data_IF_924021138008
#
_entry.id   IF_924021138008
#
_cell.length_a   1.000
_cell.length_b   1.000
_cell.length_c   1.000
_cell.angle_alpha   90.00
_cell.angle_beta   90.00
_cell.angle_gamma   90.00
#
_symmetry.space_group_name_H-M   'P 1'
#
loop_
_entity.id
_entity.type
_entity.pdbx_description
1 polymer ?
#
# COMPACT_ATOMS: atom_id res chain seq x y z
N UNK A 1 31.52 -0.01 4.25
CA UNK A 1 31.59 0.05 5.83
C UNK A 1 33.15 1.03 5.96
N UNK A 2 33.30 1.68 6.44
CA UNK A 2 34.66 2.88 6.79
C UNK A 2 35.15 1.80 8.07
N UNK A 3 36.31 1.25 8.07
CA UNK A 3 36.96 0.86 9.29
C UNK A 3 37.63 1.99 10.03
N UNK A 4 36.78 1.96 10.92
CA UNK A 4 37.41 3.27 12.03
C UNK A 4 38.90 2.50 13.26
N UNK A 5 39.63 1.97 12.52
CA UNK A 5 40.42 1.18 13.45
C UNK A 5 41.41 2.46 13.53
N UNK A 6 41.96 2.94 12.48
CA UNK A 6 43.04 4.66 12.80
C UNK A 6 42.55 5.31 13.83
N UNK A 7 41.27 5.80 13.83
CA UNK A 7 40.60 6.31 15.12
C UNK A 7 40.54 5.64 16.08
N UNK A 8 40.35 4.68 16.32
CA UNK A 8 40.27 3.54 17.77
C UNK A 8 41.46 3.76 18.39
N UNK A 9 42.76 2.72 17.37
CA UNK A 9 44.16 2.94 18.22
C UNK A 9 44.66 4.44 18.73
N UNK A 10 44.46 5.52 18.10
CA UNK A 10 44.50 6.64 18.35
C UNK A 10 43.64 7.27 19.69
N UNK A 11 42.01 7.10 19.56
CA UNK A 11 41.80 7.13 20.99
C UNK A 11 42.05 6.68 22.17
N UNK A 12 42.41 5.36 22.43
CA UNK A 12 42.98 4.09 22.75
C UNK A 12 44.12 4.43 23.52
N UNK A 13 45.38 4.88 22.36
CA UNK A 13 46.26 5.11 23.09
C UNK A 13 46.22 6.56 23.99
N UNK A 14 45.48 7.70 23.72
CA UNK A 14 45.34 9.09 24.21
C UNK A 14 44.70 8.46 25.36
N UNK A 15 43.60 7.33 25.29
CA UNK A 15 42.95 7.15 26.86
C UNK A 15 43.48 6.81 27.85
N UNK A 16 44.97 5.80 27.72
CA UNK A 16 46.14 5.29 28.14
C UNK A 16 47.13 6.60 28.59
N UNK A 17 47.15 7.41 27.87
CA UNK A 17 47.73 8.88 27.86
C UNK A 17 49.33 8.54 27.55
N UNK A 18 49.53 7.75 26.48
CA UNK A 18 50.58 6.91 26.15
C UNK A 18 51.11 7.99 24.68
N UNK A 19 52.05 8.23 24.25
CA UNK A 19 52.98 8.79 23.42
C UNK A 19 52.73 7.78 22.11
N UNK A 20 53.30 7.79 20.56
CA UNK A 20 53.17 6.86 19.35
C UNK A 20 54.85 5.87 19.72
N UNK A 21 55.54 6.58 20.25
CA UNK A 21 57.00 5.99 20.68
C UNK A 21 56.93 4.82 21.99
N UNK A 22 55.52 5.86 22.84
CA UNK A 22 55.53 4.47 24.11
C UNK A 22 54.47 3.20 24.18
N UNK A 23 53.59 3.53 22.66
CA UNK A 23 52.72 2.20 21.95
C UNK A 23 53.68 1.43 20.90
N UNK A 24 54.30 2.14 20.86
CA UNK A 24 55.29 1.36 19.79
C UNK A 24 56.29 0.03 20.51
N UNK A 25 57.11 0.84 21.45
CA UNK A 25 57.61 0.23 22.46
C UNK A 25 57.12 -1.20 22.99
N UNK A 26 55.87 -0.86 23.92
CA UNK A 26 55.12 -2.05 24.31
C UNK A 26 54.63 -3.21 23.06
N UNK A 27 53.95 -2.57 22.02
CA UNK A 27 53.86 -3.44 21.18
C UNK A 27 55.23 -4.02 20.14
N UNK A 28 56.44 -3.87 20.68
CA UNK A 28 57.01 -4.34 19.66
C UNK A 28 57.39 -3.77 18.25
N UNK A 29 56.96 -2.81 17.92
CA UNK A 29 56.96 -2.11 16.86
C UNK A 29 57.68 -0.57 16.84
N UNK A 30 58.10 -0.49 15.22
CA UNK A 30 58.47 0.77 15.22
C UNK A 30 57.91 2.42 15.33
N UNK A 31 58.36 3.65 15.78
CA UNK A 31 57.31 4.68 16.52
C UNK A 31 56.77 4.90 14.71
N UNK A 32 57.63 4.45 13.65
CA UNK A 32 56.61 5.02 12.30
C UNK A 32 55.91 4.12 11.97
N UNK A 33 55.83 2.81 12.84
CA UNK A 33 54.28 1.89 12.38
C UNK A 33 52.83 2.58 12.56
N UNK A 34 53.39 2.58 14.02
CA UNK A 34 52.16 3.57 14.80
C UNK A 34 51.37 4.28 14.28
N UNK A 35 52.35 5.61 13.57
CA UNK A 35 52.21 6.87 12.71
C UNK A 35 51.31 6.32 11.46
N UNK A 36 51.86 5.37 10.87
CA UNK A 36 51.28 5.16 9.51
C UNK A 36 49.98 4.60 9.93
N UNK A 37 49.70 3.57 10.99
CA UNK A 37 48.15 3.21 11.42
C UNK A 37 47.57 4.06 11.68
N UNK A 38 47.79 5.12 12.58
CA UNK A 38 46.99 6.77 12.85
C UNK A 38 46.95 7.63 11.90
N UNK A 39 47.71 7.52 10.80
CA UNK A 39 47.56 8.29 9.66
C UNK A 39 46.75 7.83 8.28
N UNK A 40 46.63 6.33 8.67
CA UNK A 40 45.62 5.04 7.56
C UNK A 40 46.66 5.60 6.61
N UNK A 41 48.26 5.54 6.44
CA UNK A 41 48.67 5.38 5.88
C UNK A 41 48.84 3.67 5.05
N UNK A 42 49.19 2.88 6.21
CA UNK A 42 49.15 1.44 6.26
C UNK A 42 47.75 0.86 7.19
N UNK A 43 47.80 -0.51 7.11
CA UNK A 43 46.78 -1.00 8.55
C UNK A 43 48.10 -2.51 8.89
N UNK A 44 47.72 -2.52 10.34
CA UNK A 44 48.29 -3.25 11.11
C UNK A 44 48.00 -4.70 10.31
N UNK A 45 48.55 -5.97 10.44
CA UNK A 45 48.57 -7.10 10.41
C UNK A 45 47.97 -7.70 10.86
N UNK A 46 47.10 -9.25 10.89
CA UNK A 46 45.88 -9.73 11.52
C UNK A 46 46.61 -9.96 13.21
N UNK A 47 47.30 -10.37 12.85
CA UNK A 47 47.87 -10.83 14.64
C UNK A 47 48.02 -9.33 15.59
N UNK A 48 48.39 -8.28 14.70
CA UNK A 48 48.85 -6.80 15.42
C UNK A 48 48.19 -6.19 15.61
N UNK A 49 46.51 -6.54 14.70
CA UNK A 49 45.30 -5.97 15.26
C UNK A 49 44.59 -6.88 16.47
N UNK A 50 45.04 -8.16 16.94
CA UNK A 50 44.59 -8.51 18.06
C UNK A 50 45.45 -8.54 19.12
N UNK A 51 46.92 -8.03 19.16
CA UNK A 51 47.70 -7.80 20.17
C UNK A 51 47.39 -6.14 20.66
N UNK A 52 46.76 -5.45 19.88
CA UNK A 52 46.63 -4.27 19.95
C UNK A 52 45.19 -4.70 20.97
N UNK A 53 44.20 -5.34 20.21
CA UNK A 53 42.99 -5.34 21.17
C UNK A 53 43.21 -5.77 22.72
N UNK A 54 44.38 -6.66 22.83
CA UNK A 54 44.72 -7.01 24.06
C UNK A 54 45.33 -5.83 25.03
N UNK A 55 45.79 -5.50 24.45
CA UNK A 55 47.03 -4.15 25.18
C UNK A 55 45.99 -3.36 25.34
N UNK A 56 44.99 -2.68 24.65
CA UNK A 56 43.87 -1.93 24.87
C UNK A 56 42.29 -2.59 25.75
N UNK A 57 42.57 -3.93 26.19
CA UNK A 57 41.90 -4.39 26.89
C UNK A 57 40.27 -4.47 26.50
N UNK A 58 40.28 -4.39 24.98
CA UNK A 58 38.67 -4.17 24.07
C UNK A 58 38.79 -5.58 23.35
N UNK A 59 37.85 -5.33 22.53
CA UNK A 59 37.36 -6.72 21.39
C UNK A 59 38.52 -6.13 20.18
N UNK A 60 38.74 -6.93 19.20
CA UNK A 60 38.89 -6.62 17.81
C UNK A 60 37.48 -5.87 17.14
N UNK A 61 36.68 -6.78 17.54
CA UNK A 61 35.42 -5.87 17.21
C UNK A 61 35.14 -4.35 17.46
N UNK A 62 35.37 -3.74 18.38
CA UNK A 62 34.97 -2.53 18.58
C UNK A 62 36.54 -1.65 18.54
N UNK A 63 37.18 -2.33 18.18
CA UNK A 63 38.80 -2.33 17.82
C UNK A 63 38.82 -2.07 16.27
N UNK A 64 38.32 -2.49 15.71
CA UNK A 64 37.38 -2.20 13.83
C UNK A 64 36.61 -1.34 14.26
N UNK A 65 35.44 -0.69 15.31
CA UNK A 65 34.55 -0.58 15.39
C UNK A 65 33.40 -1.01 14.41
N UNK A 66 33.32 -2.27 14.60
CA UNK A 66 32.63 -3.99 14.02
C UNK A 66 31.77 -3.71 14.73
N UNK A 67 30.85 -3.52 14.24
CA UNK A 67 28.83 -3.97 14.93
C UNK A 67 28.45 -5.02 13.92
N UNK A 68 28.61 -6.10 14.69
CA UNK A 68 27.91 -7.16 14.21
C UNK A 68 26.25 -7.18 13.79
N UNK A 69 25.94 -7.26 12.31
CA UNK A 69 24.45 -6.93 11.92
C UNK A 69 23.88 -8.23 12.55
N UNK A 70 22.52 -8.28 13.12
CA UNK A 70 21.44 -8.96 13.11
C UNK A 70 20.99 -9.39 11.56
N UNK A 71 21.50 -10.79 11.61
CA UNK A 71 21.07 -11.11 10.06
C UNK A 71 19.80 -12.24 9.92
N UNK A 72 19.21 -12.56 11.03
CA UNK A 72 17.98 -12.93 10.94
C UNK A 72 16.99 -12.44 9.78
N UNK A 73 15.90 -13.12 9.63
CA UNK A 73 15.40 -12.97 8.38
C UNK A 73 14.22 -12.00 8.54
N UNK A 74 13.43 -11.90 9.87
CA UNK A 74 12.49 -10.73 10.51
C UNK A 74 13.55 -9.31 10.31
N UNK A 75 14.75 -9.48 10.71
CA UNK A 75 15.17 -8.42 10.88
C UNK A 75 15.69 -7.64 9.79
N UNK A 76 15.98 -8.51 8.64
CA UNK A 76 17.01 -8.26 7.23
C UNK A 76 15.24 -7.72 6.43
N UNK A 77 14.87 -8.29 6.82
CA UNK A 77 13.32 -7.59 6.07
C UNK A 77 12.52 -6.64 6.90
N UNK A 78 12.88 -6.17 7.97
CA UNK A 78 12.74 -4.74 8.64
C UNK A 78 13.88 -3.99 7.97
N UNK A 79 15.15 -4.02 7.89
CA UNK A 79 15.91 -3.36 7.52
C UNK A 79 15.65 -2.94 5.97
N UNK A 80 14.80 -3.61 5.23
CA UNK A 80 14.65 -3.41 3.60
C UNK A 80 13.77 -2.86 3.33
N UNK A 81 12.68 -2.53 4.50
CA UNK A 81 11.51 -1.89 4.73
C UNK A 81 11.87 -0.12 4.93
N UNK A 82 12.91 -0.35 6.11
CA UNK A 82 13.59 1.36 6.64
C UNK A 82 14.24 1.81 5.53
N UNK A 83 15.12 0.90 4.93
CA UNK A 83 15.75 1.45 3.84
C UNK A 83 14.55 2.34 2.46
N UNK A 84 13.59 1.74 2.27
CA UNK A 84 12.41 1.85 1.60
C UNK A 84 11.89 3.14 1.95
N UNK A 85 11.36 3.12 3.13
CA UNK A 85 10.59 4.26 3.81
C UNK A 85 11.64 5.53 4.25
N UNK A 86 12.82 5.27 4.62
CA UNK A 86 13.77 6.43 4.32
C UNK A 86 14.51 6.55 2.90
N UNK A 87 13.93 6.18 1.97
CA UNK A 87 14.81 6.62 0.41
C UNK A 87 16.30 6.17 0.43
N UNK A 88 16.71 5.54 1.06
CA UNK A 88 18.10 5.06 1.22
C UNK A 88 18.82 4.13 -0.36
N UNK A 89 19.04 4.61 -1.04
CA UNK A 89 19.99 3.83 -2.30
C UNK A 89 20.45 2.96 -1.77
N UNK A 90 21.38 2.65 -0.92
CA UNK A 90 22.19 1.58 -0.26
C UNK A 90 21.29 0.14 0.09
N UNK A 91 20.36 0.47 -0.03
CA UNK A 91 18.70 -0.31 0.13
C UNK A 91 18.97 -1.41 -0.60
N UNK A 92 19.26 -0.87 -2.11
CA UNK A 92 18.96 -2.26 -3.15
C UNK A 92 20.59 -2.97 -3.34
N UNK A 93 21.44 -2.88 -2.39
CA UNK A 93 23.16 -3.46 -2.68
C UNK A 93 22.65 -4.59 -1.54
N UNK A 94 21.75 -3.95 -0.26
CA UNK A 94 21.64 -4.48 1.04
C UNK A 94 20.49 -5.98 0.22
N UNK A 95 19.59 -5.54 -0.22
CA UNK A 95 18.42 -6.15 -1.07
C UNK A 95 19.00 -7.18 -1.56
N UNK A 96 20.03 -7.44 -2.41
CA UNK A 96 20.85 -8.32 -2.98
C UNK A 96 21.34 -8.98 -2.39
N UNK A 97 22.02 -8.60 -1.15
CA UNK A 97 22.53 -10.02 -0.44
C UNK A 97 21.67 -10.39 0.22
N UNK A 98 20.72 -9.47 0.99
CA UNK A 98 19.55 -10.79 1.39
C UNK A 98 19.12 -11.50 0.08
N UNK A 99 18.88 -11.17 -0.68
CA UNK A 99 18.57 -12.33 -1.89
C UNK A 99 19.68 -13.22 -2.23
N UNK A 100 20.42 -13.86 -2.13
CA UNK A 100 21.93 -14.33 -1.88
C UNK A 100 21.50 -14.77 -0.80
N UNK A 101 21.13 -14.50 0.21
CA UNK A 101 21.19 -15.95 2.13
C UNK A 101 19.98 -16.21 1.83
N UNK A 102 18.40 -15.39 1.43
CA UNK A 102 17.61 -15.99 1.50
C UNK A 102 17.04 -16.09 -0.18
N UNK A 103 16.65 -16.56 -0.43
CA UNK A 103 16.49 -16.63 -2.44
C UNK A 103 14.98 -17.75 -2.34
N UNK A 104 14.73 -18.46 -1.10
CA UNK A 104 13.09 -18.95 -0.91
C UNK A 104 12.60 -18.38 -0.12
N UNK A 105 13.06 -17.32 0.40
CA UNK A 105 12.31 -16.16 1.76
C UNK A 105 11.05 -15.56 1.28
N UNK A 106 9.52 -15.68 0.92
CA UNK A 106 8.60 -14.92 0.51
C UNK A 106 8.78 -13.61 0.61
N UNK A 107 9.07 -13.20 2.01
CA UNK A 107 9.15 -11.49 2.64
C UNK A 107 10.50 -11.27 2.37
N UNK A 108 11.69 -11.81 2.15
CA UNK A 108 12.73 -11.20 1.20
C UNK A 108 12.57 -10.38 -0.18
N UNK A 109 12.19 -11.54 -0.46
CA UNK A 109 12.07 -11.46 -1.98
C UNK A 109 10.78 -10.43 -2.81
N UNK A 110 9.31 -10.58 -1.88
CA UNK A 110 8.85 -9.50 -2.11
C UNK A 110 9.45 -8.43 -1.97
N UNK A 111 9.24 -8.25 -0.63
CA UNK A 111 10.29 -6.62 0.10
C UNK A 111 11.30 -6.14 -0.73
N UNK A 112 12.11 -6.75 -0.80
CA UNK A 112 13.29 -6.22 -2.26
C UNK A 112 12.73 -6.10 -3.63
N UNK A 113 11.57 -6.69 -4.03
CA UNK A 113 10.51 -6.23 -5.57
C UNK A 113 10.35 -5.19 -5.14
N UNK A 114 9.85 -4.57 -4.29
CA UNK A 114 8.78 -3.52 -4.09
C UNK A 114 9.76 -1.98 -3.50
N UNK A 115 11.35 -2.69 -2.99
CA UNK A 115 12.51 -1.71 -2.92
C UNK A 115 12.95 -1.27 -4.50
N UNK A 116 12.90 -2.21 -5.16
CA UNK A 116 13.40 -1.87 -6.57
C UNK A 116 12.38 -1.16 -6.99
N UNK A 117 11.23 -1.41 -7.22
CA UNK A 117 9.77 -0.85 -8.16
C UNK A 117 10.05 0.76 -7.40
N UNK A 118 10.08 0.98 -6.27
CA UNK A 118 10.25 2.66 -5.67
C UNK A 118 11.27 3.49 -6.31
N UNK A 119 12.59 2.69 -6.54
CA UNK A 119 14.25 3.18 -6.10
C UNK A 119 13.86 3.23 -7.75
N UNK A 120 13.19 2.63 -8.38
CA UNK A 120 13.11 2.55 -10.50
C UNK A 120 12.16 3.40 -10.79
N UNK A 121 10.92 3.63 -10.11
CA UNK A 121 10.37 4.92 -10.25
C UNK A 121 10.39 6.18 -10.02
N UNK A 122 11.21 6.68 -9.09
CA UNK A 122 11.52 7.72 -8.62
C UNK A 122 12.97 8.02 -9.58
N UNK A 123 13.44 7.28 -9.83
CA UNK A 123 14.99 7.53 -10.96
C UNK A 123 14.95 7.23 -12.10
N UNK A 124 13.45 6.88 -12.68
CA UNK A 124 12.79 6.54 -13.93
C UNK A 124 14.56 5.85 -14.61
N UNK A 125 14.55 4.80 -13.55
CA UNK A 125 15.83 3.65 -14.25
C UNK A 125 15.02 2.23 -14.22
N UNK A 126 14.74 1.90 -15.69
CA UNK A 126 14.10 0.93 -16.52
C UNK A 126 14.36 -0.53 -16.03
N UNK A 127 15.83 -0.81 -15.37
CA UNK A 127 16.31 -1.54 -15.26
C UNK A 127 15.91 -2.48 -13.82
N UNK A 128 15.81 -1.39 -12.74
CA UNK A 128 15.37 -1.53 -11.75
C UNK A 128 14.27 -2.14 -11.80
N UNK A 129 13.12 -1.49 -12.21
CA UNK A 129 11.84 -1.83 -12.94
C UNK A 129 11.77 -3.09 -13.35
N UNK A 130 13.10 -3.63 -14.06
CA UNK A 130 12.37 -5.07 -14.61
C UNK A 130 13.06 -5.79 -13.41
N UNK A 131 14.37 -6.01 -12.39
CA UNK A 131 14.34 -6.30 -11.87
C UNK A 131 13.18 -6.74 -10.89
N UNK A 132 12.18 -5.66 -10.27
CA UNK A 132 11.30 -5.59 -9.82
C UNK A 132 10.21 -6.43 -9.93
N UNK A 133 9.84 -6.68 -11.83
CA UNK A 133 9.19 -7.64 -12.52
C UNK A 133 10.02 -9.02 -11.44
N UNK A 134 10.67 -9.19 -11.97
CA UNK A 134 11.35 -10.43 -11.65
C UNK A 134 11.32 -11.18 -10.54
N UNK A 135 11.35 -10.01 -9.66
CA UNK A 135 10.92 -10.58 -8.34
C UNK A 135 9.74 -10.35 -7.66
N UNK A 136 8.83 -10.04 -8.33
CA UNK A 136 7.14 -10.30 -8.19
C UNK A 136 6.63 -11.30 -8.80
N UNK A 137 7.21 -12.03 -9.86
CA UNK A 137 7.11 -13.55 -10.69
C UNK A 137 7.38 -14.40 -9.84
N UNK A 138 8.58 -13.94 -9.18
CA UNK A 138 9.40 -14.84 -8.23
C UNK A 138 8.54 -14.80 -6.40
N UNK A 139 7.75 -13.90 -6.63
CA UNK A 139 6.40 -13.74 -5.02
C UNK A 139 5.77 -14.46 -5.37
N UNK A 140 4.90 -14.42 -6.49
CA UNK A 140 3.78 -15.30 -6.67
C UNK A 140 3.92 -16.90 -6.85
N UNK A 141 4.82 -17.34 -6.92
CA UNK A 141 5.70 -18.79 -6.64
C UNK A 141 6.21 -18.77 -5.11
N UNK A 142 6.49 -17.82 -4.35
CA UNK A 142 6.23 -18.17 -3.12
C UNK A 142 5.28 -17.66 -2.11
N UNK A 143 4.13 -16.93 -2.78
CA UNK A 143 3.00 -16.79 -1.92
C UNK A 143 2.46 -17.65 -1.33
N UNK A 144 2.35 -19.26 -1.04
CA UNK A 144 2.22 -20.50 -0.14
C UNK A 144 2.82 -20.08 1.49
N UNK A 145 4.07 -19.25 1.04
CA UNK A 145 4.72 -18.94 2.54
C UNK A 145 4.07 -17.74 3.22
N UNK A 146 3.47 -17.20 2.75
CA UNK A 146 2.58 -15.73 3.05
C UNK A 146 1.91 -15.72 4.00
N UNK A 147 2.24 -14.95 5.55
CA UNK A 147 1.29 -14.99 6.39
C UNK A 147 0.54 -13.51 6.42
N UNK A 148 1.00 -13.18 5.52
CA UNK A 148 0.44 -11.42 5.51
C UNK A 148 -0.81 -11.54 5.01
N UNK A 149 -2.14 -11.04 5.64
CA UNK A 149 -3.38 -11.11 4.90
C UNK A 149 -3.54 -10.11 4.14
N UNK A 150 -2.66 -8.76 3.81
CA UNK A 150 -2.62 -7.78 3.00
C UNK A 150 -2.37 -8.14 1.54
N UNK A 151 -1.45 -8.64 1.55
CA UNK A 151 -1.18 -9.98 0.25
C UNK A 151 -1.39 -11.26 -0.06
N UNK A 152 -2.07 -10.56 -1.51
CA UNK A 152 -2.44 -11.74 -2.11
C UNK A 152 -2.31 -11.77 -3.64
N UNK A 153 -2.24 -12.62 -4.33
CA UNK A 153 -2.39 -13.12 -5.25
C UNK A 153 -2.89 -11.53 -6.50
N UNK A 154 -3.60 -11.38 -6.21
CA UNK A 154 -4.26 -9.97 -6.99
C UNK A 154 -3.54 -8.48 -6.31
N UNK A 155 -2.86 -8.83 -5.17
CA UNK A 155 -1.89 -7.84 -4.76
C UNK A 155 -0.89 -7.91 -5.58
N UNK A 156 0.14 -9.14 -6.02
CA UNK A 156 0.64 -9.55 -6.36
C UNK A 156 0.71 -8.68 -7.98
N UNK A 157 -0.16 -9.19 -8.60
CA UNK A 157 -0.77 -8.82 -9.92
C UNK A 157 -0.66 -7.61 -10.30
N UNK A 158 -1.27 -6.83 -9.14
CA UNK A 158 -1.61 -5.39 -9.50
C UNK A 158 -0.57 -4.56 -9.06
N UNK A 159 0.69 -5.21 -8.49
CA UNK A 159 2.24 -4.33 -8.36
C UNK A 159 2.84 -4.92 -9.80
N UNK A 160 2.94 -5.67 -10.38
CA UNK A 160 2.99 -6.28 -11.76
C UNK A 160 2.76 -5.45 -13.07
N UNK A 161 1.30 -4.97 -12.61
CA UNK A 161 0.90 -3.76 -13.70
C UNK A 161 1.08 -2.99 -13.58
N UNK A 162 1.58 -2.14 -12.00
CA UNK A 162 2.21 -0.87 -12.28
C UNK A 162 3.15 -0.94 -12.51
N UNK A 163 4.69 -1.76 -12.15
CA UNK A 163 5.21 -1.69 -13.28
C UNK A 163 5.50 -1.71 -14.59
N UNK A 164 4.55 -2.81 -15.05
CA UNK A 164 4.21 -2.77 -16.69
C UNK A 164 4.13 -1.31 -16.69
N UNK A 165 3.02 -0.86 -16.49
CA UNK A 165 2.75 0.75 -16.47
C UNK A 165 3.96 1.83 -16.48
N UNK A 166 4.92 1.70 -15.44
CA UNK A 166 6.11 2.55 -15.49
C UNK A 166 7.05 1.97 -16.23
N UNK A 167 7.22 1.07 -17.46
CA UNK A 167 7.72 0.86 -18.49
C UNK A 167 7.45 1.32 -19.98
N UNK A 168 6.12 1.93 -19.82
CA UNK A 168 5.39 2.27 -20.93
C UNK A 168 4.79 0.76 -21.51
N UNK A 169 4.83 -0.20 -20.88
CA UNK A 169 4.14 -1.75 -21.24
C UNK A 169 2.83 -1.91 -21.10
N UNK A 170 1.95 -1.17 -21.07
CA UNK A 170 0.38 -0.92 -21.09
C UNK A 170 -0.53 -2.21 -21.53
N UNK A 171 -0.41 -2.29 -23.04
CA UNK A 171 -0.77 -3.97 -23.21
C UNK A 171 -0.74 -4.43 -22.23
N UNK A 172 0.80 -5.21 -21.48
CA UNK A 172 0.67 -6.45 -20.93
C UNK A 172 0.28 -6.01 -19.55
N UNK A 173 0.19 -4.80 -18.77
CA UNK A 173 -0.40 -4.58 -18.07
C UNK A 173 -1.76 -4.70 -18.30
N UNK A 174 -2.68 -5.03 -19.00
CA UNK A 174 -3.85 -4.69 -19.35
C UNK A 174 -4.41 -6.43 -19.57
N UNK A 175 -3.28 -6.92 -20.70
CA UNK A 175 -3.35 -8.64 -20.26
C UNK A 175 -3.13 -9.33 -19.27
N UNK A 176 -2.46 -8.70 -18.12
CA UNK A 176 -2.23 -9.74 -17.13
C UNK A 176 -3.69 -9.39 -16.03
N UNK A 177 -3.92 -7.94 -16.19
CA UNK A 177 -4.90 -7.56 -15.49
C UNK A 177 -6.52 -8.58 -15.43
N UNK A 178 -6.18 -8.27 -16.78
CA UNK A 178 -7.71 -9.45 -17.54
C UNK A 178 -7.64 -10.72 -17.64
N UNK A 179 -6.32 -11.46 -17.69
CA UNK A 179 -6.03 -12.96 -17.28
C UNK A 179 -6.29 -13.08 -15.93
N UNK A 180 -6.27 -12.19 -14.79
CA UNK A 180 -6.43 -12.36 -13.50
C UNK A 180 -7.52 -11.66 -12.77
N UNK A 181 -8.91 -11.41 -13.65
CA UNK A 181 -10.12 -10.19 -13.51
C UNK A 181 -10.77 -10.96 -12.41
N UNK A 182 -10.94 -11.81 -11.78
CA UNK A 182 -11.81 -13.10 -11.22
C UNK A 182 -12.56 -11.56 -10.41
N UNK A 183 -14.01 -11.94 -10.18
CA UNK A 183 -15.33 -11.09 -9.78
C UNK A 183 -15.04 -9.64 -10.29
N UNK A 184 -14.34 -9.34 -11.22
CA UNK A 184 -14.17 -7.78 -11.76
C UNK A 184 -13.56 -6.84 -10.96
N UNK A 185 -12.43 -7.42 -10.16
CA UNK A 185 -11.48 -6.94 -8.81
C UNK A 185 -10.48 -5.62 -9.34
N UNK A 186 -10.21 -5.70 -10.97
CA UNK A 186 -9.24 -4.96 -11.70
C UNK A 186 -10.23 -4.08 -12.40
N UNK A 187 -11.61 -3.87 -12.67
CA UNK A 187 -12.20 -3.28 -13.58
C UNK A 187 -12.03 -2.36 -13.61
N UNK A 188 -11.89 -1.10 -12.72
CA UNK A 188 -11.45 0.10 -12.29
C UNK A 188 -10.05 0.24 -13.21
N UNK A 189 -9.03 -0.47 -12.98
CA UNK A 189 -7.51 -0.38 -13.42
C UNK A 189 -7.67 -0.35 -14.99
N UNK A 190 -8.32 -1.35 -15.35
CA UNK A 190 -7.82 -1.75 -16.39
C UNK A 190 -8.96 -0.83 -17.04
N UNK A 191 -10.04 -0.53 -16.97
CA UNK A 191 -11.10 0.73 -17.21
C UNK A 191 -10.15 1.87 -17.94
N UNK A 192 -9.24 2.36 -16.55
CA UNK A 192 -7.98 3.53 -16.64
C UNK A 192 -7.39 3.54 -17.64
N UNK A 193 -6.53 2.27 -17.71
CA UNK A 193 -5.39 2.35 -18.63
C UNK A 193 -6.29 2.55 -20.08
N UNK A 194 -7.04 1.92 -20.12
CA UNK A 194 -7.89 1.76 -21.62
C UNK A 194 -8.00 2.73 -21.59
N UNK A 195 -8.48 3.49 -21.25
CA UNK A 195 -9.44 4.98 -21.24
C UNK A 195 -8.22 6.40 -21.53
N UNK A 196 -6.78 5.45 -20.91
CA UNK A 196 -5.63 6.29 -21.47
C UNK A 196 -5.38 6.43 -22.87
N UNK A 197 -5.31 5.69 -23.55
CA UNK A 197 -5.52 5.06 -25.10
C UNK A 197 -6.44 5.72 -25.92
N UNK A 198 -6.15 7.01 -26.86
CA UNK A 198 -7.93 7.48 -27.54
C UNK A 198 -8.13 6.09 -28.68
N UNK A 199 -7.63 5.56 -28.88
CA UNK A 199 -8.00 4.17 -29.57
C UNK A 199 -8.62 2.73 -29.10
N UNK A 200 -9.01 3.07 -27.44
CA UNK A 200 -9.06 2.30 -26.35
C UNK A 200 -10.11 2.78 -25.99
N UNK A 201 -10.25 3.71 -25.67
CA UNK A 201 -11.25 4.82 -24.92
C UNK A 201 -12.73 3.80 -25.02
N UNK A 202 -13.16 3.56 -26.26
CA UNK A 202 -14.23 2.90 -26.07
C UNK A 202 -14.38 1.19 -25.16
N UNK A 203 -13.42 0.94 -25.40
CA UNK A 203 -13.14 -0.46 -24.57
C UNK A 203 -13.23 -0.38 -22.98
N UNK A 204 -12.66 1.19 -22.60
CA UNK A 204 -12.72 0.98 -21.40
C UNK A 204 -14.36 1.07 -20.66
N UNK A 205 -15.13 1.45 -21.45
CA UNK A 205 -16.51 1.86 -21.01
C UNK A 205 -17.34 0.47 -20.23
N UNK A 206 -17.02 0.03 -20.59
CA UNK A 206 -17.67 -1.97 -19.50
C UNK A 206 -16.71 -1.82 -18.33
N UNK A 207 -15.82 -1.88 -18.49
CA UNK A 207 -14.93 -1.78 -17.50
C UNK A 207 -15.17 -0.78 -16.33
N UNK A 208 -15.49 0.28 -16.62
CA UNK A 208 -15.80 1.44 -15.90
C UNK A 208 -17.06 1.29 -15.26
N UNK A 209 -18.06 1.28 -16.22
CA UNK A 209 -19.49 0.98 -15.60
C UNK A 209 -19.55 -0.02 -14.67
N UNK A 210 -18.59 -1.19 -15.37
CA UNK A 210 -18.81 -2.53 -13.99
C UNK A 210 -18.32 -1.95 -12.77
N UNK A 211 -16.94 -1.45 -12.89
CA UNK A 211 -16.43 -0.73 -11.52
C UNK A 211 -17.09 0.42 -10.94
N UNK A 212 -18.23 1.35 -11.41
CA UNK A 212 -18.73 2.14 -10.76
C UNK A 212 -19.82 1.23 -9.95
N UNK A 213 -20.92 0.07 -10.82
CA UNK A 213 -21.40 -0.75 -10.19
C UNK A 213 -20.88 -0.65 -8.86
N UNK A 214 -20.10 -1.53 -8.85
CA UNK A 214 -19.24 -2.31 -7.54
C UNK A 214 -19.32 -1.45 -6.62
N UNK A 215 -18.18 -0.72 -6.42
CA UNK A 215 -17.74 0.43 -6.26
C UNK A 215 -19.07 1.64 -5.40
N UNK A 216 -19.94 1.81 -6.53
CA UNK A 216 -21.21 2.60 -5.15
C UNK A 216 -21.78 1.79 -4.74
N UNK A 217 -22.17 0.30 -4.74
CA UNK A 217 -22.71 -0.71 -3.68
C UNK A 217 -21.55 -0.67 -2.71
N UNK A 218 -20.60 -0.66 -2.58
CA UNK A 218 -19.62 -0.83 -1.33
C UNK A 218 -19.73 0.56 -0.92
N UNK A 219 -19.77 1.43 -1.58
CA UNK A 219 -19.82 2.63 -0.47
C UNK A 219 -21.60 2.72 0.00
N UNK A 220 -22.54 2.68 -0.22
CA UNK A 220 -23.85 2.35 0.57
C UNK A 220 -23.98 1.92 1.39
N UNK A 221 -23.22 0.58 1.70
CA UNK A 221 -22.71 -0.41 2.46
C UNK A 221 -21.98 0.35 3.81
N UNK A 222 -21.06 0.81 3.29
CA UNK A 222 -20.01 1.95 3.85
C UNK A 222 -20.72 2.93 4.94
N UNK A 223 -21.75 3.93 3.96
CA UNK A 223 -22.64 4.81 5.11
C UNK A 223 -23.05 4.19 5.60
N UNK A 224 -23.98 3.75 5.19
CA UNK A 224 -24.87 2.52 6.74
C UNK A 224 -24.08 2.33 8.00
N UNK A 225 -23.07 1.40 7.60
CA UNK A 225 -22.07 1.43 8.91
C UNK A 225 -21.53 1.93 9.57
N UNK A 226 -21.44 3.12 8.73
CA UNK A 226 -20.64 4.59 9.68
C UNK A 226 -21.94 4.92 10.93
N UNK A 227 -23.15 5.09 9.57
CA UNK A 227 -24.11 5.68 10.00
C UNK A 227 -25.01 5.43 11.39
N UNK A 228 -24.85 3.90 11.22
CA UNK A 228 -25.10 2.71 12.67
C UNK A 228 -23.76 3.01 13.95
N UNK A 229 -22.52 3.07 13.46
CA UNK A 229 -21.47 2.97 14.43
C UNK A 229 -21.93 4.53 15.38
N UNK A 230 -21.95 5.19 14.45
CA UNK A 230 -22.58 6.41 14.82
C UNK A 230 -24.00 7.06 15.94
N UNK A 231 -24.38 6.25 15.70
CA UNK A 231 -25.88 6.51 16.49
C UNK A 231 -25.70 5.43 17.62
N UNK A 232 -24.80 4.41 17.35
CA UNK A 232 -24.34 3.58 18.56
C UNK A 232 -23.88 4.33 19.47
N UNK A 233 -22.79 5.33 18.95
CA UNK A 233 -22.32 6.15 20.12
C UNK A 233 -22.81 7.65 20.23
N UNK A 234 -24.30 7.50 20.07
CA UNK A 234 -24.78 8.75 20.35
C UNK A 234 -24.33 10.11 19.41
N UNK A 235 -23.61 9.99 18.51
CA UNK A 235 -23.10 11.19 17.67
C UNK A 235 -23.94 11.31 16.59
N UNK A 236 -25.12 11.45 16.67
CA UNK A 236 -26.00 11.59 15.52
C UNK A 236 -25.86 12.85 14.59
N UNK A 237 -25.24 14.03 15.07
CA UNK A 237 -24.64 14.94 14.31
C UNK A 237 -23.75 13.97 12.74
N UNK A 238 -22.84 13.20 13.36
CA UNK A 238 -21.20 13.16 12.47
C UNK A 238 -22.58 11.34 11.59
N UNK A 239 -23.50 10.92 11.98
CA UNK A 239 -24.41 10.08 11.44
C UNK A 239 -25.19 10.96 10.26
N UNK A 240 -25.44 12.09 10.81
CA UNK A 240 -26.25 12.85 9.66
C UNK A 240 -25.38 13.20 8.33
N UNK A 241 -24.11 13.81 9.02
CA UNK A 241 -23.31 14.45 7.98
C UNK A 241 -22.82 13.19 6.72
N UNK A 242 -22.55 11.90 7.41
CA UNK A 242 -22.54 10.56 6.51
C UNK A 242 -23.43 10.52 5.83
N UNK A 243 -24.95 10.11 6.34
CA UNK A 243 -26.15 10.31 5.40
C UNK A 243 -25.76 11.71 4.44
N UNK A 244 -25.89 12.18 4.48
CA UNK A 244 -26.21 13.64 4.02
C UNK A 244 -25.48 13.51 2.54
N UNK A 245 -23.65 13.23 3.06
CA UNK A 245 -22.85 13.25 1.89
C UNK A 245 -23.20 11.74 0.91
N UNK A 246 -24.02 10.81 1.54
CA UNK A 246 -24.37 9.69 0.79
C UNK A 246 -25.47 9.96 -0.22
N UNK A 247 -26.36 10.43 0.09
CA UNK A 247 -27.99 10.93 -0.54
C UNK A 247 -27.36 11.86 -1.46
N UNK A 248 -26.48 12.91 -1.76
CA UNK A 248 -25.83 13.76 -2.49
C UNK A 248 -24.90 12.89 -3.78
N UNK A 249 -24.12 11.84 -3.06
CA UNK A 249 -23.24 11.52 -4.32
C UNK A 249 -24.04 10.36 -4.38
N UNK A 250 -25.21 9.20 -4.02
CA UNK A 250 -26.02 8.75 -5.08
C UNK A 250 -26.96 9.70 -5.88
N UNK A 251 -27.45 10.76 -5.40
CA UNK A 251 -28.57 11.83 -6.22
C UNK A 251 -27.83 12.02 -7.62
N UNK A 252 -26.04 12.29 -7.43
CA UNK A 252 -25.73 12.69 -8.65
C UNK A 252 -25.93 11.56 -9.42
N UNK A 253 -25.64 10.31 -9.47
CA UNK A 253 -25.95 8.78 -10.21
C UNK A 253 -27.56 8.82 -10.87
N UNK A 254 -28.29 9.61 -10.50
CA UNK A 254 -30.17 9.47 -11.10
C UNK A 254 -30.01 9.89 -12.01
N UNK A 255 -30.67 9.33 -13.22
CA UNK A 255 -31.27 10.23 -14.46
C UNK A 255 -32.67 10.79 -14.23
N UNK A 256 -32.81 12.31 -14.72
CA UNK A 256 -33.95 12.75 -14.50
C UNK A 256 -35.16 12.43 -15.26
N UNK A 257 -36.32 12.22 -14.54
CA UNK A 257 -37.27 11.57 -15.23
C UNK A 257 -37.28 10.23 -15.60
N UNK A 258 -36.41 9.10 -14.73
CA UNK A 258 -35.72 8.15 -14.81
C UNK A 258 -35.98 7.50 -13.59
N UNK A 259 -36.72 5.95 -12.75
CA UNK A 259 -36.09 5.82 -11.79
C UNK A 259 -35.61 4.35 -12.17
N UNK A 260 -34.56 4.27 -11.08
CA UNK A 260 -33.31 2.95 -10.56
C UNK A 260 -33.65 2.59 -9.23
N UNK A 261 -32.60 1.67 -9.02
CA UNK A 261 -32.70 1.07 -7.68
C UNK A 261 -31.81 2.10 -7.13
N UNK A 262 -30.83 2.97 -7.50
CA UNK A 262 -30.83 3.97 -6.45
C UNK A 262 -31.96 4.91 -5.87
N UNK A 263 -32.69 4.76 -6.42
CA UNK A 263 -34.18 5.76 -5.62
C UNK A 263 -34.62 4.95 -4.93
N UNK A 264 -34.80 3.49 -4.51
CA UNK A 264 -35.08 3.29 -3.75
C UNK A 264 -34.08 2.95 -2.06
N UNK A 265 -32.66 3.02 -2.84
CA UNK A 265 -31.69 3.22 -2.01
C UNK A 265 -31.61 4.98 -1.13
N UNK A 266 -32.12 5.95 -1.91
CA UNK A 266 -32.25 7.11 -1.35
C UNK A 266 -33.49 7.11 -0.65
N UNK A 267 -34.75 6.82 -0.29
CA UNK A 267 -36.05 6.30 0.22
C UNK A 267 -35.00 6.15 1.43
N UNK A 268 -34.38 4.89 1.25
CA UNK A 268 -33.80 4.02 2.94
C UNK A 268 -33.01 4.79 3.47
N UNK A 269 -32.38 6.22 2.87
CA UNK A 269 -31.21 7.09 3.54
C UNK A 269 -31.90 8.01 3.99
N UNK A 270 -32.86 8.15 3.47
CA UNK A 270 -33.97 9.44 4.42
C UNK A 270 -34.62 8.94 5.12
N UNK A 271 -35.35 7.77 4.96
CA UNK A 271 -35.61 7.69 6.68
C UNK A 271 -34.61 7.22 7.66
N UNK A 272 -33.40 6.60 7.41
CA UNK A 272 -32.17 6.68 8.31
C UNK A 272 -32.10 8.08 8.70
N UNK A 273 -31.70 9.06 7.57
CA UNK A 273 -31.52 10.45 8.07
C UNK A 273 -32.88 11.26 8.80
N UNK A 274 -33.82 10.97 9.20
CA UNK A 274 -34.87 11.28 9.70
C UNK A 274 -35.18 10.95 11.18
N UNK A 275 -34.32 9.07 11.12
CA UNK A 275 -34.70 8.96 12.82
C UNK A 275 -33.14 9.46 13.04
N UNK A 276 -32.00 10.00 12.52
CA UNK A 276 -31.41 10.77 13.30
C UNK A 276 -31.47 12.11 13.86
N UNK A 277 -32.88 12.56 12.99
CA UNK A 277 -33.03 14.10 13.53
C UNK A 277 -34.10 14.52 14.23
N UNK A 278 -34.71 12.78 14.39
CA UNK A 278 -35.68 12.25 15.18
C UNK A 278 -34.45 12.52 16.94
N UNK A 279 -33.87 12.07 16.90
CA UNK A 279 -32.60 11.37 18.02
C UNK A 279 -32.00 13.02 18.33
N UNK A 280 -31.83 13.56 17.27
CA UNK A 280 -30.91 14.97 17.65
C UNK A 280 -32.12 16.01 17.64
N UNK A 281 -33.57 15.95 18.26
CA UNK A 281 -34.26 17.07 18.62
C UNK A 281 -35.02 17.71 17.26
N UNK A 282 -33.98 17.28 16.12
CA UNK A 282 -35.12 18.27 14.63
C UNK A 282 -35.92 17.96 14.39
N UNK A 283 -36.99 18.10 14.91
CA UNK A 283 -38.80 17.03 14.67
C UNK A 283 -38.86 18.28 12.81
N UNK A 284 -38.52 18.85 12.60
CA UNK A 284 -38.81 19.78 11.05
C UNK A 284 -38.24 19.20 10.05
N UNK A 285 -36.48 18.68 10.12
CA UNK A 285 -36.00 18.27 9.45
C UNK A 285 -36.36 16.80 9.05
N UNK A 286 -36.71 16.34 10.00
CA UNK A 286 -37.13 15.31 10.27
C UNK A 286 -38.47 14.10 9.50
N UNK A 287 -39.16 15.88 9.54
CA UNK A 287 -40.50 15.57 8.58
C UNK A 287 -40.29 15.81 7.20
N UNK A 288 -39.80 16.73 6.95
CA UNK A 288 -38.84 17.00 5.47
C UNK A 288 -38.13 15.39 5.37
N UNK A 289 -37.59 14.82 5.57
CA UNK A 289 -37.01 13.87 5.04
C UNK A 289 -37.72 12.37 4.84
N UNK A 290 -38.90 12.13 5.62
CA UNK A 290 -39.89 11.42 5.88
C UNK A 290 -40.47 11.21 4.76
N UNK A 291 -41.00 12.84 4.13
CA UNK A 291 -41.79 13.47 2.84
C UNK A 291 -40.80 13.04 1.75
N UNK A 292 -39.30 13.41 1.97
CA UNK A 292 -38.75 13.10 0.80
C UNK A 292 -38.61 11.51 0.56
N UNK A 293 -38.43 10.42 1.22
CA UNK A 293 -38.67 8.99 1.30
C UNK A 293 -39.72 8.78 0.82
N UNK A 294 -40.58 9.17 1.09
CA UNK A 294 -42.07 8.92 0.76
C UNK A 294 -42.40 9.05 -0.66
N UNK A 295 -41.63 10.19 -1.33
CA UNK A 295 -41.59 10.46 -2.29
C UNK A 295 -40.90 9.36 -3.37
N UNK A 296 -39.69 9.29 -2.99
CA UNK A 296 -38.73 7.96 -4.00
C UNK A 296 -39.33 6.89 -3.83
N UNK A 297 -40.32 6.45 -2.66
CA UNK A 297 -40.53 5.35 -2.72
C UNK A 297 -41.89 5.11 -3.53
N UNK A 298 -42.97 6.05 -3.69
CA UNK A 298 -43.79 6.61 -4.69
C UNK A 298 -43.16 6.28 -6.26
N UNK A 299 -42.49 7.64 -6.45
CA UNK A 299 -42.07 7.27 -7.71
C UNK A 299 -41.47 6.00 -8.07
N UNK A 300 -39.97 5.16 -7.28
CA UNK A 300 -40.29 3.72 -7.73
C UNK A 300 -41.05 3.03 -8.09
N UNK A 301 -42.22 2.66 -7.47
CA UNK A 301 -43.41 2.16 -7.43
C UNK A 301 -44.47 2.46 -8.16
N UNK A 302 -44.43 3.56 -8.89
CA UNK A 302 -45.26 3.79 -9.89
C UNK A 302 -43.84 3.27 -10.99
N UNK A 303 -42.96 3.45 -11.42
CA UNK A 303 -42.47 2.94 -12.63
C UNK A 303 -41.09 1.60 -11.86
N UNK A 304 -41.58 0.63 -11.75
CA UNK A 304 -40.00 0.00 -11.08
C UNK A 304 -38.82 -0.08 -12.16
N UNK A 305 -37.91 -0.27 -11.71
CA UNK A 305 -36.75 -0.66 -12.92
C UNK A 305 -35.77 -1.63 -11.63
N UNK A 306 -35.60 -2.59 -12.55
CA UNK A 306 -35.02 -3.65 -11.69
C UNK A 306 -33.61 -4.36 -12.95
N UNK A 307 -33.06 -3.39 -13.03
CA UNK A 307 -31.75 -3.52 -14.02
C UNK A 307 -30.91 -2.07 -13.89
N UNK A 308 -29.75 -1.96 -14.06
CA UNK A 308 -29.09 -0.80 -14.05
C UNK A 308 -28.97 0.15 -15.05
N UNK A 309 -29.90 0.33 -16.44
CA UNK A 309 -29.97 0.75 -17.21
C UNK A 309 -30.35 2.79 -17.30
N UNK A 310 -30.40 2.61 -16.06
CA UNK A 310 -31.33 4.15 -15.45
C UNK A 310 -30.23 4.93 -14.67
N UNK A 311 -28.73 4.31 -14.60
CA UNK A 311 -27.91 4.72 -13.74
C UNK A 311 -27.05 5.57 -14.47
N UNK A 312 -26.78 6.74 -14.33
CA UNK A 312 -25.91 7.67 -15.21
C UNK A 312 -24.43 7.02 -14.97
N UNK A 313 -23.59 6.70 -16.45
CA UNK A 313 -22.52 6.94 -16.83
C UNK A 313 -22.09 5.29 -16.77
N UNK A 314 -23.49 4.12 -16.64
CA UNK A 314 -23.52 3.46 -17.11
C UNK A 314 -23.75 2.65 -17.63
N UNK A 315 -22.95 1.99 -19.35
CA UNK A 315 -23.31 1.84 -20.35
C UNK A 315 -22.76 0.64 -20.36
N UNK A 316 -23.22 -0.26 -21.57
CA UNK A 316 -23.15 -1.63 -21.97
C UNK A 316 -23.37 -2.65 -21.38
N UNK A 317 -23.46 -2.71 -19.93
CA UNK A 317 -23.89 -3.92 -18.57
C UNK A 317 -25.39 -4.39 -19.50
N UNK A 318 -25.10 -5.64 -19.83
CA UNK A 318 -26.02 -6.60 -20.42
C UNK A 318 -26.82 -6.76 -19.15
N UNK A 319 -27.86 -6.78 -19.10
CA UNK A 319 -28.55 -6.77 -17.96
C UNK A 319 -28.59 -7.12 -16.72
N UNK A 320 -28.16 -6.77 -16.01
CA UNK A 320 -27.67 -7.02 -14.77
C UNK A 320 -28.70 -6.70 -13.72
N UNK A 321 -29.47 -7.60 -13.22
CA UNK A 321 -30.69 -7.32 -12.27
C UNK A 321 -30.21 -7.15 -10.95
N UNK A 322 -30.65 -5.67 -10.66
CA UNK A 322 -30.86 -5.17 -9.22
C UNK A 322 -31.30 -6.39 -8.08
N UNK A 323 -30.34 -7.27 -7.82
CA UNK A 323 -31.26 -8.31 -6.52
C UNK A 323 -30.85 -7.69 -5.63
N UNK A 324 -32.07 -6.79 -4.71
CA UNK A 324 -31.40 -6.69 -3.54
C UNK A 324 -32.85 -7.15 -3.05
N UNK A 325 -32.43 -7.26 -0.87
CA UNK A 325 -33.29 -8.36 -0.80
C UNK A 325 -34.23 -6.92 0.78
N UNK A 326 -34.31 -5.72 0.13
CA UNK A 326 -34.84 -5.02 0.67
C UNK A 326 -36.79 -5.00 0.17
N UNK A 327 -37.30 -5.83 -0.36
CA UNK A 327 -38.44 -6.12 -0.70
C UNK A 327 -38.77 -5.98 -1.72
N UNK A 328 -39.98 -6.56 -2.36
CA UNK A 328 -40.64 -6.17 -3.95
C UNK A 328 -40.97 -4.61 -3.85
N UNK A 329 -41.45 -3.94 -3.07
CA UNK A 329 -41.66 -2.23 -3.20
C UNK A 329 -40.97 -1.83 -2.94
N UNK A 330 -40.67 -0.55 -3.03
CA UNK A 330 -39.63 0.47 -2.34
C UNK A 330 -40.71 0.56 -1.08
N UNK A 331 -41.73 0.91 -0.91
CA UNK A 331 -42.37 1.07 0.37
C UNK A 331 -42.00 -0.22 1.68
N UNK A 332 -41.88 -1.57 0.95
CA UNK A 332 -41.55 -2.55 1.50
C UNK A 332 -40.19 -2.28 2.07
N UNK A 333 -39.33 -1.58 1.95
CA UNK A 333 -37.73 -1.00 2.40
C UNK A 333 -38.07 0.08 2.99
N UNK A 334 -39.05 0.73 3.26
CA UNK A 334 -38.64 1.49 4.19
C UNK A 334 -38.58 1.45 5.96
#
# INVERSE_FOLDING_TARGET
MEMMLAENIRMYRKKKRLTQEQLAADLGVTSGAVYKWEAKLSVPELNMIIEIADYFDTSVDALLGYTMKDNRLSVTVQRLKEYRIKKEYVGLSEAEKALKKFPHAFEVVHESAILYRVFGMERHEEKLLWRALELLEKSCMLLPQNTDPAISELTLHGEMADVYLMINEGGKAIELLKQYNAGGHYNDRIGFILATDQNLAEDAVPFLSMALLQNITAIMRMIEGYATVFCVRNDYSSAESILLWGIELISGLTQPGKTSFLDKMLGRFYVFLAFMQIRSENKDDAIISLKRAQAFARDYDAFPCFDMSNIRYIEFIDRVNAYDDLGTTAFESL
#
